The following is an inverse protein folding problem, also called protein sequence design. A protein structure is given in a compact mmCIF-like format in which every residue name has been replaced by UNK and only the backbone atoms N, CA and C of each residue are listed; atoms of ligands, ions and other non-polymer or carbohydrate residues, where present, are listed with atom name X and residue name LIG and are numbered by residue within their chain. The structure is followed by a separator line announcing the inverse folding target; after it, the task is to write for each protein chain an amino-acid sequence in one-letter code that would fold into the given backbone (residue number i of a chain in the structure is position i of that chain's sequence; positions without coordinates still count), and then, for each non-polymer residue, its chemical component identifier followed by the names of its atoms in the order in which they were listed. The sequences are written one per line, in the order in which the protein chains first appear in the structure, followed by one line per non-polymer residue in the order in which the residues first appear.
data_IF_240416484081
#
_entry.id   IF_240416484081
#
_cell.length_a   1.000
_cell.length_b   1.000
_cell.length_c   1.000
_cell.angle_alpha   90.00
_cell.angle_beta   90.00
_cell.angle_gamma   90.00
#
_symmetry.space_group_name_H-M   'P 1'
#
loop_
_entity.id
_entity.type
_entity.pdbx_description
1 polymer ?
#
# COMPACT_ATOMS: atom_id res chain seq x y z
N UNK A 1 -3.04 -6.16 3.99
CA UNK A 1 -3.05 -5.19 2.82
C UNK A 1 -2.07 -4.33 2.33
N UNK A 2 -1.60 -4.86 1.56
CA UNK A 2 0.07 -4.13 0.97
C UNK A 2 -0.20 -3.92 -0.20
N UNK A 3 -0.68 -3.13 -0.84
CA UNK A 3 -1.15 -2.16 -1.82
C UNK A 3 -0.06 -1.34 -2.10
N UNK A 4 0.99 -1.55 -2.81
CA UNK A 4 2.34 -0.85 -3.02
C UNK A 4 2.50 0.58 -2.34
N UNK A 5 2.13 1.31 -1.09
CA UNK A 5 2.03 2.25 -0.60
C UNK A 5 2.01 3.30 -1.48
N UNK A 6 1.24 3.33 -2.76
CA UNK A 6 1.42 4.53 -4.11
C UNK A 6 0.15 5.94 -3.19
N UNK A 7 -1.11 5.25 -2.60
CA UNK A 7 -1.38 6.73 -2.45
C UNK A 7 -0.72 7.28 -0.83
N UNK A 8 0.15 6.59 -0.46
CA UNK A 8 0.98 7.45 0.96
C UNK A 8 1.93 7.60 0.69
N UNK A 9 1.84 7.87 -0.63
CA UNK A 9 3.35 8.24 -1.46
C UNK A 9 3.23 9.47 -1.80
N UNK A 10 2.08 9.66 -2.20
CA UNK A 10 1.85 11.21 -3.20
C UNK A 10 1.63 12.26 -1.98
N UNK A 11 0.54 11.96 -0.29
CA UNK A 11 0.72 12.71 0.47
C UNK A 11 2.04 12.58 0.72
N UNK A 12 2.85 11.69 1.49
CA UNK A 12 3.84 12.19 1.81
C UNK A 12 4.84 12.99 1.29
N UNK A 13 5.52 12.44 0.19
CA UNK A 13 6.44 13.47 -1.07
C UNK A 13 5.68 14.70 -0.65
N UNK A 14 4.68 15.14 -1.00
CA UNK A 14 3.92 16.44 -0.30
C UNK A 14 4.37 17.20 0.75
N UNK A 15 4.06 16.36 1.97
CA UNK A 15 4.15 16.97 3.12
C UNK A 15 5.88 17.17 3.28
N UNK A 16 6.30 16.01 3.14
CA UNK A 16 7.87 16.39 3.31
C UNK A 16 8.55 17.07 2.10
N UNK A 17 8.01 18.21 0.82
CA UNK A 17 8.44 18.67 0.35
C UNK A 17 8.11 20.17 1.01
N UNK A 18 7.08 20.28 1.66
CA UNK A 18 6.49 21.52 2.07
C UNK A 18 7.13 21.39 3.19
N UNK A 19 7.61 20.66 4.20
CA UNK A 19 8.59 20.88 5.30
C UNK A 19 9.55 21.20 5.28
N UNK A 20 10.19 20.77 4.00
CA UNK A 20 12.19 21.31 3.69
C UNK A 20 12.03 22.57 3.31
N UNK A 21 10.50 23.49 2.21
CA UNK A 21 10.59 24.34 2.12
C UNK A 21 10.47 25.25 3.43
N UNK A 22 9.48 25.05 4.31
CA UNK A 22 9.25 26.04 5.63
C UNK A 22 10.55 25.98 6.30
N UNK A 23 11.35 24.63 6.35
CA UNK A 23 12.48 24.88 7.04
C UNK A 23 13.82 25.64 6.60
N UNK A 24 13.81 25.67 5.16
CA UNK A 24 15.01 26.68 4.23
C UNK A 24 14.01 27.85 4.25
N UNK A 25 13.25 28.51 4.36
CA UNK A 25 12.73 29.97 4.77
C UNK A 25 13.14 30.17 6.46
N UNK A 26 12.90 28.97 7.13
CA UNK A 26 13.65 29.96 8.56
C UNK A 26 14.50 29.92 8.70
N UNK A 27 15.78 29.59 7.84
CA UNK A 27 17.18 28.85 7.96
C UNK A 27 17.66 30.54 8.17
N UNK A 28 19.03 30.85 9.17
CA UNK A 28 19.53 32.10 8.71
C UNK A 28 20.31 31.68 8.57
N UNK A 29 21.08 30.76 7.58
CA UNK A 29 22.28 30.91 6.73
C UNK A 29 22.27 31.43 5.28
N UNK A 30 23.32 32.53 5.03
CA UNK A 30 23.29 33.25 4.05
C UNK A 30 23.08 32.91 2.91
N UNK A 31 23.53 31.30 2.50
CA UNK A 31 23.58 30.58 1.54
C UNK A 31 22.30 29.95 1.46
N UNK A 32 21.70 29.21 2.16
CA UNK A 32 20.58 28.88 2.36
C UNK A 32 19.47 30.23 1.42
N UNK A 33 19.33 31.22 2.78
CA UNK A 33 18.58 32.42 2.09
C UNK A 33 19.08 32.73 0.13
N UNK A 34 20.15 32.62 0.38
CA UNK A 34 20.41 33.17 -1.23
C UNK A 34 19.68 32.07 -2.36
N UNK A 35 19.89 31.21 -1.95
CA UNK A 35 19.34 29.75 -2.63
C UNK A 35 17.76 29.77 -2.33
N UNK A 36 17.24 30.57 -1.60
CA UNK A 36 15.65 30.34 -1.61
C UNK A 36 15.34 31.57 -2.70
N UNK A 37 16.08 32.68 -2.14
CA UNK A 37 15.36 33.75 -3.10
C UNK A 37 15.58 33.93 -4.42
N UNK A 38 16.38 32.78 -4.76
CA UNK A 38 17.32 32.68 -5.98
C UNK A 38 15.75 31.62 -7.23
N UNK A 39 15.26 30.73 -6.03
CA UNK A 39 14.40 29.73 -6.57
C UNK A 39 12.74 29.70 -5.66
N UNK A 40 12.49 30.80 -6.42
CA UNK A 40 10.78 31.00 -5.10
C UNK A 40 9.92 29.95 -5.52
N UNK A 41 9.87 29.44 -7.12
CA UNK A 41 8.81 28.57 -7.43
C UNK A 41 9.37 27.13 -6.86
N UNK A 42 10.37 26.53 -6.93
CA UNK A 42 10.81 25.26 -6.88
C UNK A 42 10.63 24.76 -5.14
N UNK A 43 10.25 25.89 -4.51
CA UNK A 43 9.52 26.34 -2.65
C UNK A 43 8.42 26.56 -2.48
N UNK A 44 7.56 26.63 -3.56
CA UNK A 44 6.36 26.61 -3.42
C UNK A 44 5.27 25.86 -3.04
N UNK A 45 4.56 25.71 -2.22
CA UNK A 45 3.72 24.96 -1.01
C UNK A 45 3.01 24.40 -1.55
N UNK A 46 3.11 22.83 -2.23
CA UNK A 46 2.46 22.36 -2.95
C UNK A 46 0.75 21.41 -2.04
N UNK A 47 0.17 21.76 -2.30
CA UNK A 47 -1.23 21.53 -2.14
C UNK A 47 -1.57 19.77 -2.22
N UNK A 48 -1.98 19.10 -1.21
CA UNK A 48 -2.11 17.61 -1.84
C UNK A 48 -4.18 17.38 -1.10
N UNK A 49 -4.85 16.75 -1.68
CA UNK A 49 -5.90 16.66 -1.18
C UNK A 49 -6.10 14.94 -0.76
N UNK A 50 -6.98 14.88 0.37
CA UNK A 50 -7.84 13.67 0.32
C UNK A 50 -9.27 13.70 0.66
N UNK A 51 -9.34 12.83 -0.58
CA UNK A 51 -10.97 12.86 -0.14
C UNK A 51 -11.78 14.23 -0.10
N UNK A 52 -11.13 15.30 -1.17
CA UNK A 52 -11.81 16.86 -1.04
C UNK A 52 -10.81 17.25 0.25
N UNK A 53 -10.07 16.93 1.18
CA UNK A 53 -10.00 17.76 2.41
C UNK A 53 -8.08 17.61 1.76
N UNK A 54 -7.74 19.01 2.09
CA UNK A 54 -6.35 19.16 2.38
C UNK A 54 -5.13 19.09 3.27
N UNK A 55 -4.12 18.21 2.88
CA UNK A 55 -3.02 17.51 3.99
C UNK A 55 -2.04 18.58 4.43
N UNK A 56 -2.18 18.80 5.39
CA UNK A 56 -1.32 19.71 6.16
C UNK A 56 -0.30 18.83 6.39
N UNK A 57 -0.43 18.09 7.10
CA UNK A 57 0.96 17.42 8.08
C UNK A 57 0.54 15.86 7.89
N UNK A 58 1.70 15.11 8.33
CA UNK A 58 1.95 13.80 8.01
C UNK A 58 0.52 12.65 8.70
N UNK A 59 0.36 13.41 9.88
CA UNK A 59 -0.92 13.07 11.05
C UNK A 59 -2.12 12.82 10.38
N UNK A 60 -2.55 14.56 9.93
CA UNK A 60 -3.80 14.31 8.97
C UNK A 60 -4.06 13.49 7.80
N UNK A 61 -2.45 13.62 7.22
CA UNK A 61 -2.53 12.41 5.97
C UNK A 61 -3.05 11.14 5.86
N UNK A 62 -2.55 10.57 7.57
CA UNK A 62 -2.84 9.68 7.68
C UNK A 62 -4.23 8.89 8.37
N UNK A 63 -4.87 10.02 8.85
CA UNK A 63 -6.30 10.05 9.70
C UNK A 63 -7.05 10.53 8.49
N UNK A 64 -7.05 11.20 7.71
CA UNK A 64 -8.09 11.08 6.55
C UNK A 64 -7.74 9.97 5.24
N UNK A 65 -6.67 9.87 5.15
CA UNK A 65 -6.36 8.74 3.88
C UNK A 65 -7.60 7.30 4.87
N UNK A 66 -7.08 6.83 6.11
CA UNK A 66 -8.04 6.23 6.88
C UNK A 66 -9.77 6.30 7.24
N UNK A 67 -9.28 7.39 7.19
CA UNK A 67 -11.30 7.30 6.89
C UNK A 67 -11.89 7.34 5.18
N UNK A 68 -11.45 7.65 4.75
CA UNK A 68 -11.44 7.39 3.19
C UNK A 68 -11.57 5.94 2.97
N UNK A 69 -10.67 5.19 3.47
CA UNK A 69 -10.03 3.71 3.44
C UNK A 69 -11.90 3.02 3.84
N UNK A 70 -12.28 3.93 5.16
CA UNK A 70 -13.08 3.18 6.39
C UNK A 70 -14.87 3.67 5.35
N UNK A 71 -14.66 4.31 4.29
CA UNK A 71 -15.57 4.56 3.49
C UNK A 71 -16.28 4.00 2.69
N UNK A 72 -15.36 3.25 1.89
CA UNK A 72 -15.10 1.97 0.95
C UNK A 72 -15.99 0.45 1.88
N UNK A 73 -17.15 0.51 0.82
CA UNK A 73 -17.58 -1.09 1.39
C UNK A 73 -16.94 -1.96 1.73
N UNK A 74 -16.32 -2.34 1.12
CA UNK A 74 -14.73 -3.26 1.29
C UNK A 74 -14.13 -3.21 2.25
N UNK A 75 -13.65 -1.89 3.15
CA UNK A 75 -13.16 -2.05 3.85
C UNK A 75 -13.74 -0.96 4.79
N UNK A 76 -15.24 -1.07 5.57
CA UNK A 76 -15.93 -0.33 6.48
C UNK A 76 -15.70 -1.12 7.56
N UNK A 77 -15.49 -2.52 7.48
CA UNK A 77 -15.38 -3.30 8.99
C UNK A 77 -13.79 -2.73 9.67
N UNK A 78 -13.05 -2.41 8.67
CA UNK A 78 -11.75 -2.52 8.94
C UNK A 78 -11.57 -1.23 10.51
N UNK A 79 -12.83 -0.25 10.45
CA UNK A 79 -12.71 1.38 11.45
C UNK A 79 -13.07 0.37 12.54
N UNK A 80 -13.92 -0.50 12.88
CA UNK A 80 -13.86 -1.19 14.34
C UNK A 80 -12.76 -2.27 14.91
N UNK A 81 -11.60 -2.80 14.04
CA UNK A 81 -10.96 -3.48 14.18
C UNK A 81 -9.36 -2.45 15.18
N UNK A 82 -9.72 -1.46 14.79
CA UNK A 82 -8.67 -0.95 16.34
C UNK A 82 -9.46 -0.52 17.88
N UNK A 83 -10.50 -1.10 18.12
CA UNK A 83 -11.37 -1.30 18.87
C UNK A 83 -11.22 -2.64 19.57
N UNK A 84 -10.02 -3.31 19.77
CA UNK A 84 -9.39 -4.50 19.82
C UNK A 84 -10.07 -5.05 21.12
N UNK A 85 -10.77 -4.09 22.15
CA UNK A 85 -11.34 -4.93 23.49
C UNK A 85 -12.69 -5.08 23.08
N UNK A 86 -13.35 -4.19 22.60
CA UNK A 86 -15.14 -4.06 22.27
C UNK A 86 -15.25 -5.30 20.99
N UNK A 87 -14.76 -5.29 20.17
CA UNK A 87 -14.27 -6.62 18.67
C UNK A 87 -14.05 -7.79 19.80
N UNK A 88 -13.85 -7.81 20.57
CA UNK A 88 -13.31 -8.99 21.11
C UNK A 88 -14.56 -9.50 22.78
N UNK A 89 -15.47 -8.53 23.17
CA UNK A 89 -16.37 -8.24 23.98
C UNK A 89 -17.41 -9.92 23.71
N UNK A 90 -17.32 -10.88 22.63
CA UNK A 90 -18.10 -11.19 22.62
C UNK A 90 -17.43 -12.74 22.75
N UNK A 91 -15.98 -12.73 23.43
CA UNK A 91 -15.70 -13.69 24.13
C UNK A 91 -15.51 -13.48 25.69
N UNK A 92 -15.56 -12.19 26.58
CA UNK A 92 -15.83 -12.04 27.24
C UNK A 92 -17.13 -11.77 28.09
N UNK A 93 -18.36 -12.50 27.16
CA UNK A 93 -19.67 -12.47 27.76
C UNK A 93 -20.13 -13.34 28.33
N UNK A 94 -19.54 -14.58 28.28
CA UNK A 94 -19.57 -15.78 29.18
C UNK A 94 -21.11 -16.47 28.73
N UNK A 95 -21.65 -16.24 27.27
CA UNK A 95 -22.41 -16.69 25.89
C UNK A 95 -21.93 -17.24 25.42
N UNK A 96 -21.03 -18.34 25.16
CA UNK A 96 -20.23 -19.10 24.10
C UNK A 96 -22.02 -20.01 23.45
N UNK A 97 -22.22 -19.60 22.63
CA UNK A 97 -22.72 -21.29 21.53
C UNK A 97 -22.46 -20.83 20.23
N UNK A 98 -20.49 -20.83 20.19
CA UNK A 98 -20.14 -21.05 19.05
C UNK A 98 -19.29 -22.41 18.83
N UNK A 99 -19.53 -23.27 17.50
CA UNK A 99 -18.82 -24.19 17.82
C UNK A 99 -17.35 -24.33 18.05
N UNK A 100 -16.60 -25.01 18.27
CA UNK A 100 -14.72 -25.16 18.16
C UNK A 100 -14.13 -24.80 17.51
N UNK A 101 -15.15 -24.97 15.86
CA UNK A 101 -14.71 -24.83 14.67
C UNK A 101 -14.47 -22.99 14.29
N UNK A 102 -15.62 -22.47 14.58
CA UNK A 102 -16.05 -21.23 14.28
C UNK A 102 -15.41 -20.20 15.48
N UNK A 103 -14.77 -21.31 17.05
CA UNK A 103 -13.86 -19.88 17.48
C UNK A 103 -12.39 -19.91 16.80
N UNK A 104 -12.27 -21.42 16.25
CA UNK A 104 -10.86 -21.23 15.57
C UNK A 104 -10.41 -20.08 14.32
N UNK A 105 -11.65 -20.34 14.26
CA UNK A 105 -11.79 -19.43 12.41
C UNK A 105 -11.59 -17.57 13.08
N UNK A 106 -12.46 -17.17 14.49
CA UNK A 106 -12.45 -16.25 14.84
C UNK A 106 -10.94 -15.71 15.58
N UNK A 107 -10.32 -16.44 16.08
CA UNK A 107 -9.04 -16.46 16.46
C UNK A 107 -8.06 -15.82 15.52
N UNK A 108 -8.01 -16.60 13.97
CA UNK A 108 -7.32 -16.61 12.86
C UNK A 108 -7.84 -15.12 12.14
N UNK A 109 -8.97 -14.93 12.42
CA UNK A 109 -9.43 -13.49 11.94
C UNK A 109 -8.84 -12.19 12.61
N UNK A 110 -8.88 -12.49 14.13
CA UNK A 110 -8.25 -11.62 15.55
C UNK A 110 -7.14 -11.34 15.42
N UNK A 111 -6.16 -12.34 14.36
CA UNK A 111 -4.72 -12.44 14.23
C UNK A 111 -4.17 -11.88 13.36
N UNK A 112 -5.10 -11.71 12.05
CA UNK A 112 -4.97 -11.19 11.06
C UNK A 112 -4.08 -12.39 10.12
N UNK A 113 -4.51 -13.42 10.66
CA UNK A 113 -4.24 -15.03 10.28
C UNK A 113 -4.89 -15.80 9.55
N UNK A 114 -5.74 -15.54 8.76
CA UNK A 114 -7.44 -15.99 8.47
C UNK A 114 -6.06 -17.51 7.41
N UNK A 115 -6.90 -18.50 7.41
CA UNK A 115 -6.66 -19.88 7.18
C UNK A 115 -6.90 -19.67 6.07
N UNK A 116 -6.17 -19.19 4.99
CA UNK A 116 -6.25 -19.54 3.43
C UNK A 116 -5.72 -20.98 3.12
N UNK A 117 -5.99 -21.05 1.95
CA UNK A 117 -5.67 -22.23 0.86
C UNK A 117 -4.09 -22.55 0.97
N UNK A 118 -3.88 -21.14 0.45
CA UNK A 118 -2.30 -20.85 -0.06
C UNK A 118 -1.40 -21.10 1.27
N UNK A 119 -1.80 -21.19 2.57
CA UNK A 119 -0.90 -20.82 3.84
C UNK A 119 -0.85 -22.46 4.32
N UNK A 120 -2.12 -23.24 3.99
CA UNK A 120 -2.20 -24.90 4.43
C UNK A 120 -1.32 -25.05 3.20
N UNK A 121 -1.22 -24.89 2.10
CA UNK A 121 -0.12 -25.06 1.15
C UNK A 121 1.27 -25.58 1.42
N UNK A 122 1.85 -24.50 2.38
CA UNK A 122 3.16 -23.99 2.76
C UNK A 122 3.23 -25.46 3.50
N UNK A 123 2.68 -25.50 4.18
CA UNK A 123 2.71 -26.54 5.30
C UNK A 123 1.99 -28.17 5.00
N UNK A 124 1.41 -28.63 3.99
CA UNK A 124 0.93 -29.68 3.19
C UNK A 124 2.41 -30.15 2.08
N UNK A 125 2.71 -31.30 2.32
CA UNK A 125 3.32 -32.42 0.97
C UNK A 125 2.60 -31.65 -0.36
N UNK A 126 3.36 -31.73 -1.41
CA UNK A 126 2.97 -31.48 -2.63
C UNK A 126 2.55 -32.47 -3.10
N UNK A 127 1.82 -33.74 -2.94
CA UNK A 127 0.94 -34.48 -3.22
C UNK A 127 -0.52 -34.03 -3.24
N UNK A 128 -0.79 -33.09 -2.32
CA UNK A 128 -2.59 -33.18 -2.42
C UNK A 128 -2.83 -31.69 -3.13
N UNK A 129 -3.14 -31.37 -4.25
CA UNK A 129 -3.82 -30.68 -5.15
C UNK A 129 -3.35 -29.54 -5.55
N UNK A 130 -2.77 -28.79 -5.07
CA UNK A 130 -1.94 -27.12 -4.93
C UNK A 130 -0.85 -26.49 -6.47
N UNK A 131 -1.04 -27.73 -6.71
CA UNK A 131 0.24 -27.51 -8.06
C UNK A 131 -0.37 -26.54 -9.67
N UNK A 132 0.19 -25.83 -10.28
CA UNK A 132 -0.16 -24.99 -11.05
C UNK A 132 0.10 -25.63 -12.36
N UNK A 133 -0.86 -25.47 -12.86
CA UNK A 133 -1.58 -26.15 -14.35
C UNK A 133 -1.16 -25.92 -15.10
N UNK A 134 -0.08 -24.66 -15.07
CA UNK A 134 0.87 -24.30 -16.41
C UNK A 134 2.38 -24.54 -16.07
N UNK A 135 2.91 -24.75 -14.48
CA UNK A 135 3.81 -25.01 -13.99
C UNK A 135 3.55 -26.16 -13.09
N UNK A 136 3.53 -27.80 -13.36
CA UNK A 136 3.00 -28.95 -12.42
C UNK A 136 4.12 -28.88 -11.64
N UNK A 137 5.25 -28.56 -11.56
CA UNK A 137 6.15 -28.89 -10.13
C UNK A 137 6.49 -27.55 -9.24
N UNK A 138 5.42 -26.69 -9.26
CA UNK A 138 5.24 -25.33 -8.92
C UNK A 138 3.85 -25.79 -8.31
N UNK A 139 3.83 -25.09 -6.48
CA UNK A 139 2.82 -24.57 -6.16
C UNK A 139 2.10 -23.75 -7.00
N UNK A 140 1.02 -23.34 -6.84
CA UNK A 140 -0.22 -22.79 -7.18
C UNK A 140 -0.44 -21.37 -5.90
N UNK A 141 0.53 -20.71 -6.30
CA UNK A 141 -0.07 -19.73 -5.16
C UNK A 141 0.28 -17.99 -5.64
N UNK A 142 0.08 -17.17 -5.18
CA UNK A 142 -0.25 -16.00 -6.15
C UNK A 142 0.92 -15.16 -6.22
N UNK A 143 2.27 -15.56 -5.59
CA UNK A 143 3.57 -15.19 -5.86
C UNK A 143 4.05 -15.70 -7.28
N UNK A 144 3.70 -17.53 -6.96
CA UNK A 144 3.92 -17.83 -8.48
C UNK A 144 3.54 -17.14 -9.79
N UNK A 145 2.21 -17.25 -9.43
CA UNK A 145 1.13 -17.08 -10.17
C UNK A 145 1.32 -15.49 -11.27
N UNK A 146 1.91 -14.69 -10.47
CA UNK A 146 2.40 -13.05 -10.73
C UNK A 146 3.78 -12.95 -11.10
N UNK A 147 4.13 -13.44 -10.94
CA UNK A 147 5.74 -13.53 -10.73
C UNK A 147 6.72 -14.45 -11.64
N UNK A 148 6.86 -15.85 -12.45
CA UNK A 148 6.82 -16.30 -12.61
C UNK A 148 5.94 -17.16 -13.78
N UNK A 149 4.92 -17.31 -13.18
CA UNK A 149 4.12 -17.92 -14.07
C UNK A 149 3.99 -17.73 -16.00
N UNK A 150 4.13 -19.45 -16.53
CA UNK A 150 3.91 -18.68 -18.38
C UNK A 150 2.53 -17.69 -18.39
N UNK A 151 1.46 -18.72 -17.81
CA UNK A 151 -0.20 -18.15 -18.30
C UNK A 151 0.10 -16.43 -17.90
N UNK A 152 0.86 -15.72 -16.95
CA UNK A 152 0.31 -14.21 -16.57
C UNK A 152 1.52 -13.75 -17.51
N UNK A 153 2.64 -14.13 -18.31
CA UNK A 153 3.64 -13.93 -18.63
C UNK A 153 3.80 -12.59 -19.74
N UNK A 154 2.57 -12.66 -20.22
CA UNK A 154 1.79 -11.50 -21.04
C UNK A 154 1.80 -10.38 -20.35
N UNK A 155 0.56 -10.51 -19.39
CA UNK A 155 0.09 -9.26 -18.62
C UNK A 155 1.05 -8.94 -17.27
N UNK A 156 2.33 -9.44 -17.65
CA UNK A 156 3.38 -8.84 -16.47
C UNK A 156 4.28 -8.55 -17.65
N UNK A 157 4.63 -8.53 -18.61
CA UNK A 157 5.08 -7.93 -19.70
C UNK A 157 4.79 -6.84 -19.63
N UNK A 158 3.61 -6.19 -20.14
CA UNK A 158 2.74 -5.44 -20.36
C UNK A 158 2.86 -4.18 -19.66
N UNK A 159 2.37 -4.79 -17.90
CA UNK A 159 2.66 -4.24 -16.83
C UNK A 159 3.69 -3.38 -16.40
N UNK A 160 4.82 -3.97 -16.59
CA UNK A 160 6.21 -3.69 -16.52
C UNK A 160 6.36 -2.24 -18.00
N UNK A 161 6.20 -2.54 -19.25
CA UNK A 161 5.89 -2.00 -19.79
C UNK A 161 5.08 -0.27 -19.60
N UNK A 162 4.13 -0.64 -19.61
CA UNK A 162 3.21 0.39 -18.67
C UNK A 162 4.08 1.22 -17.68
N UNK A 163 4.52 0.82 -16.55
CA UNK A 163 5.26 0.93 -15.77
C UNK A 163 6.45 2.12 -16.32
N UNK A 164 7.19 1.58 -17.26
CA UNK A 164 8.51 2.20 -17.67
C UNK A 164 7.88 3.22 -18.50
N UNK A 165 6.61 3.13 -19.67
CA UNK A 165 6.16 4.24 -20.62
C UNK A 165 5.76 5.45 -19.79
N UNK A 166 5.30 5.31 -18.08
CA UNK A 166 4.67 6.05 -17.47
C UNK A 166 5.82 7.06 -17.06
N UNK A 167 7.11 6.06 -16.29
CA UNK A 167 8.49 6.47 -16.14
C UNK A 167 9.25 7.53 -17.07
N UNK A 168 9.12 7.17 -18.18
CA UNK A 168 9.86 7.79 -19.61
C UNK A 168 9.15 8.77 -19.75
N UNK A 169 7.60 8.49 -19.87
CA UNK A 169 7.35 10.63 -19.86
C UNK A 169 7.10 11.37 -18.38
N UNK A 170 7.45 10.87 -17.44
CA UNK A 170 7.72 11.73 -16.24
C UNK A 170 8.86 12.35 -16.61
N UNK A 171 10.60 11.53 -16.71
CA UNK A 171 11.69 11.93 -16.87
C UNK A 171 11.63 12.92 -17.85
N UNK A 172 10.99 12.53 -19.00
CA UNK A 172 11.07 13.27 -20.52
C UNK A 172 10.49 15.10 -20.01
N UNK A 173 9.51 14.65 -19.31
CA UNK A 173 9.04 16.29 -19.03
C UNK A 173 10.65 17.19 -18.04
N UNK A 174 11.04 15.86 -17.39
CA UNK A 174 12.41 16.79 -16.86
C UNK A 174 13.71 17.04 -17.25
N UNK A 175 13.37 16.97 -18.96
CA UNK A 175 14.65 16.87 -19.77
C UNK A 175 15.72 15.73 -19.13
N UNK A 176 15.08 14.54 -18.96
CA UNK A 176 16.30 12.96 -19.13
C UNK A 176 16.07 11.81 -19.76
N UNK A 177 16.31 11.98 -20.72
CA UNK A 177 16.00 10.71 -21.65
C UNK A 177 16.96 9.88 -21.46
N UNK A 178 15.92 8.61 -20.98
CA UNK A 178 16.21 7.09 -20.81
C UNK A 178 16.21 6.18 -22.25
N UNK A 179 17.58 5.83 -22.75
CA UNK A 179 17.39 4.81 -23.87
C UNK A 179 16.70 3.09 -23.33
N UNK A 180 16.00 2.85 -24.01
CA UNK A 180 15.85 1.53 -23.48
C UNK A 180 16.25 0.56 -24.70
N UNK A 181 17.38 -0.13 -24.31
CA UNK A 181 17.73 -1.28 -24.85
C UNK A 181 16.89 -2.69 -24.93
N UNK A 182 16.79 -2.45 -26.02
CA UNK A 182 15.86 -3.35 -26.35
C UNK A 182 16.68 -5.12 -25.78
#
# INVERSE_FOLDING_TARGET
MGGLGLLQFRSRAVVAKNGAAKAAAKSLDPLVQAAVRARPAELALSSCLIGGRPVTDKQSAKGQLAEELYRKIDTAGLASCKKGYRNSQFLTGGRFLIEDREFIAALQILGGAPFVKSKKARFTPFTFGNKCEACPETVKNLDHILQMCPRSRADRIKRHDDVQSILEKDLSKRKVSLTRTM
#
